data_IF_143338242544
#
_entry.id   IF_143338242544
#
_cell.length_a   1.000
_cell.length_b   1.000
_cell.length_c   1.000
_cell.angle_alpha   90.00
_cell.angle_beta   90.00
_cell.angle_gamma   90.00
#
_symmetry.space_group_name_H-M   'P 1'
#
loop_
_entity.id
_entity.type
_entity.pdbx_description
1 polymer ?
#
# COMPACT_ATOMS: atom_id res chain seq x y z
N UNK A 1 -9.25 -2.04 15.87
CA UNK A 1 -8.72 -1.33 14.46
C UNK A 1 -7.25 -1.75 14.51
N UNK A 2 -7.00 -1.98 13.10
CA UNK A 2 -5.52 -1.88 13.36
C UNK A 2 -4.65 -0.99 13.52
N UNK A 3 -3.79 -0.45 13.82
CA UNK A 3 -3.26 0.62 14.40
C UNK A 3 -2.74 1.26 12.92
N UNK A 4 -2.71 2.32 12.98
CA UNK A 4 -2.71 3.11 11.35
C UNK A 4 -1.16 3.29 11.43
N UNK A 5 -0.37 3.07 10.35
CA UNK A 5 0.62 3.54 9.75
C UNK A 5 1.39 4.80 10.16
N UNK A 6 0.15 5.77 10.07
CA UNK A 6 0.44 7.17 9.90
C UNK A 6 0.98 7.76 8.73
N UNK A 7 0.80 6.71 7.41
CA UNK A 7 0.80 7.52 6.17
C UNK A 7 -0.57 6.47 5.31
N UNK A 8 -1.44 7.98 5.15
CA UNK A 8 -2.75 7.65 5.04
C UNK A 8 -2.78 6.69 3.17
N UNK A 9 -2.07 6.53 2.54
CA UNK A 9 -1.87 5.46 1.24
C UNK A 9 -1.60 4.17 1.67
N UNK A 10 -0.85 4.09 2.73
CA UNK A 10 -0.66 2.44 3.18
C UNK A 10 -2.29 2.46 3.97
N UNK A 11 -2.32 3.35 4.86
CA UNK A 11 -3.61 3.10 5.95
C UNK A 11 -4.94 2.41 4.67
N UNK A 12 -5.15 3.28 3.48
CA UNK A 12 -5.67 3.02 2.38
C UNK A 12 -5.69 1.50 1.84
N UNK A 13 -4.16 0.81 1.46
CA UNK A 13 -4.09 -0.54 1.14
C UNK A 13 -4.55 -1.44 2.17
N UNK A 14 -4.10 -1.06 3.28
CA UNK A 14 -4.48 -2.00 4.32
C UNK A 14 -5.83 -2.36 4.81
N UNK A 15 -6.40 -0.87 4.97
CA UNK A 15 -8.12 -1.02 4.74
C UNK A 15 -8.89 -2.07 3.21
N UNK A 16 -8.16 -2.15 2.09
CA UNK A 16 -8.53 -2.53 1.10
C UNK A 16 -8.35 -4.68 1.65
N UNK A 17 -7.55 -4.83 2.14
CA UNK A 17 -7.33 -6.31 2.90
C UNK A 17 -8.93 -6.78 3.78
N UNK A 18 -9.46 -5.73 4.18
CA UNK A 18 -10.78 -6.07 4.70
C UNK A 18 -12.00 -7.08 3.34
N UNK A 19 -11.65 -6.86 2.38
CA UNK A 19 -12.35 -7.44 1.36
C UNK A 19 -12.59 -8.93 1.33
N UNK A 20 -11.05 -9.56 1.93
CA UNK A 20 -10.65 -11.36 2.56
C UNK A 20 -11.69 -11.62 2.83
N UNK A 21 -12.84 -11.09 3.78
CA UNK A 21 -13.67 -11.53 4.60
C UNK A 21 -14.53 -12.13 3.67
N UNK A 22 -15.34 -11.65 2.52
CA UNK A 22 -16.30 -10.93 1.62
C UNK A 22 -15.94 -12.36 0.38
N UNK A 23 -14.47 -12.66 0.28
CA UNK A 23 -14.46 -12.99 -1.01
C UNK A 23 -13.98 -14.93 -0.75
N UNK A 24 -14.16 -15.66 -1.76
CA UNK A 24 -13.95 -16.91 -1.29
C UNK A 24 -12.37 -16.87 -1.83
N UNK A 25 -11.66 -18.16 -1.11
CA UNK A 25 -10.58 -17.94 -0.59
C UNK A 25 -9.17 -17.67 -2.08
N UNK A 26 -9.94 -18.63 -2.96
CA UNK A 26 -9.44 -18.02 -4.27
C UNK A 26 -8.94 -17.04 -5.16
N UNK A 27 -9.86 -16.41 -4.49
CA UNK A 27 -9.78 -14.97 -5.26
C UNK A 27 -8.23 -13.57 -3.95
N UNK A 28 -8.23 -14.32 -3.23
CA UNK A 28 -7.80 -13.98 -1.66
C UNK A 28 -6.09 -13.28 -2.63
N UNK A 29 -5.79 -14.38 -3.51
CA UNK A 29 -4.44 -14.31 -4.03
C UNK A 29 -4.61 -12.80 -4.80
N UNK A 30 -5.45 -12.53 -5.68
CA UNK A 30 -5.67 -11.28 -6.56
C UNK A 30 -6.02 -10.16 -5.42
N UNK A 31 -6.53 -10.56 -4.29
CA UNK A 31 -6.02 -9.23 -3.29
C UNK A 31 -5.34 -8.70 -3.12
N UNK A 32 -4.24 -10.11 -2.56
CA UNK A 32 -2.71 -9.48 -2.03
C UNK A 32 -1.81 -9.49 -3.54
N UNK A 33 -2.12 -9.64 -4.06
CA UNK A 33 -1.18 -9.05 -5.52
C UNK A 33 -1.63 -7.74 -5.75
N UNK A 34 -2.75 -7.13 -5.96
CA UNK A 34 -3.06 -5.53 -6.02
C UNK A 34 -2.39 -5.35 -4.42
N UNK A 35 -2.43 -5.33 -3.30
CA UNK A 35 -2.07 -4.64 -2.38
C UNK A 35 -0.70 -4.92 -2.32
N UNK A 36 -0.08 -5.68 -2.54
CA UNK A 36 1.31 -5.97 -3.05
C UNK A 36 2.32 -4.67 -3.29
N UNK A 37 1.50 -4.94 -4.93
CA UNK A 37 1.81 -3.47 -5.89
C UNK A 37 1.65 -2.36 -5.71
N UNK A 38 0.58 -2.00 -4.84
CA UNK A 38 0.30 -0.47 -4.67
C UNK A 38 1.28 -0.58 -3.43
N UNK A 39 1.77 -1.03 -2.49
CA UNK A 39 2.67 -1.07 -1.36
C UNK A 39 4.24 -0.62 -2.03
N UNK A 40 4.48 -1.24 -2.98
CA UNK A 40 5.51 -1.44 -3.52
C UNK A 40 5.65 0.10 -4.12
N UNK A 41 4.89 0.06 -5.47
CA UNK A 41 4.44 1.70 -5.39
C UNK A 41 4.66 3.28 -4.80
N UNK A 42 4.21 2.99 -3.39
CA UNK A 42 3.74 3.79 -2.55
C UNK A 42 5.23 3.53 -1.71
N UNK A 43 5.98 2.84 -1.58
CA UNK A 43 7.16 3.11 -0.62
C UNK A 43 8.50 3.24 -2.02
N UNK A 44 8.49 3.16 -2.98
CA UNK A 44 9.35 3.54 -3.95
C UNK A 44 9.05 5.11 -4.26
N UNK A 45 7.94 5.89 -3.99
CA UNK A 45 7.69 7.03 -4.66
C UNK A 45 8.02 7.95 -2.65
N UNK A 46 8.31 7.21 -1.89
CA UNK A 46 9.01 8.28 -0.93
C UNK A 46 10.70 8.02 -0.74
N UNK A 47 11.18 7.09 -1.58
CA UNK A 47 12.65 7.31 -1.62
C UNK A 47 13.46 7.82 -2.63
N UNK A 48 12.43 8.46 -3.91
CA UNK A 48 12.54 8.86 -4.66
C UNK A 48 12.10 10.60 -3.62
N UNK A 49 13.69 11.71 -3.21
CA UNK A 49 13.63 12.60 -3.05
C UNK A 49 13.66 13.64 -4.66
N UNK A 50 12.29 14.56 -4.99
CA UNK A 50 12.18 15.10 -6.40
C UNK A 50 14.20 15.60 -6.78
N UNK A 51 13.54 15.79 -7.78
CA UNK A 51 15.15 16.21 -8.54
C UNK A 51 15.34 17.96 -8.14
N UNK A 52 16.27 18.43 -7.24
CA UNK A 52 15.81 19.91 -6.69
C UNK A 52 16.58 19.82 -5.10
N UNK A 53 16.84 18.95 -4.27
CA UNK A 53 17.21 19.49 -3.31
C UNK A 53 18.64 18.78 -3.10
N UNK A 54 19.77 18.64 -4.16
CA UNK A 54 21.14 18.32 -4.19
C UNK A 54 21.69 19.53 -4.71
N UNK A 55 22.02 20.49 -3.73
CA UNK A 55 22.14 21.86 -4.35
C UNK A 55 22.22 23.20 -3.68
N UNK A 56 23.17 22.51 -1.83
CA UNK A 56 23.61 23.75 -1.49
C UNK A 56 25.00 23.13 -0.90
#
# INVERSE_FOLDING_TARGET
MPEETGDERVDAIVAGLGRLGELPVSEHVAVFDEAFSELEGTLAAVDDPAPGESGR
#
